data_IF_712650084980
#
_entry.id   IF_712650084980
#
_cell.length_a   1.000
_cell.length_b   1.000
_cell.length_c   1.000
_cell.angle_alpha   90.00
_cell.angle_beta   90.00
_cell.angle_gamma   90.00
#
_symmetry.space_group_name_H-M   'P 1'
#
loop_
_entity.id
_entity.type
_entity.pdbx_description
1 polymer ?
#
# COMPACT_ATOMS: atom_id res chain seq x y z
N UNK A 1 22.52 -21.65 -60.21
CA UNK A 1 22.20 -22.13 -59.10
C UNK A 1 22.33 -21.59 -57.91
N UNK A 2 21.04 -20.83 -57.58
CA UNK A 2 21.10 -19.36 -56.56
C UNK A 2 20.90 -19.91 -55.00
N UNK A 3 21.46 -20.39 -54.57
CA UNK A 3 21.13 -20.74 -53.00
C UNK A 3 20.77 -19.50 -52.25
N UNK A 4 19.27 -19.58 -52.41
CA UNK A 4 18.93 -18.66 -51.30
C UNK A 4 19.58 -18.60 -49.99
N UNK A 5 19.84 -17.48 -49.22
CA UNK A 5 19.98 -17.42 -47.95
C UNK A 5 19.42 -17.57 -46.66
N UNK A 6 19.58 -18.82 -45.62
CA UNK A 6 18.77 -18.70 -44.90
C UNK A 6 18.50 -17.56 -43.91
N UNK A 7 17.35 -17.20 -44.27
CA UNK A 7 16.85 -16.00 -42.88
C UNK A 7 16.84 -17.07 -41.60
N UNK A 8 17.46 -16.11 -40.33
CA UNK A 8 17.14 -16.55 -39.37
C UNK A 8 15.61 -16.42 -38.90
N UNK A 9 14.76 -17.56 -38.71
CA UNK A 9 13.36 -17.58 -38.38
C UNK A 9 13.47 -17.70 -37.01
N UNK A 10 13.41 -16.08 -36.64
CA UNK A 10 12.49 -15.97 -34.98
C UNK A 10 11.05 -16.09 -35.76
N UNK A 11 11.14 -17.93 -34.95
CA UNK A 11 9.55 -18.22 -34.19
C UNK A 11 9.57 -17.35 -32.89
N UNK A 12 8.59 -16.55 -33.29
CA UNK A 12 8.24 -15.54 -32.09
C UNK A 12 6.70 -16.76 -32.25
N UNK A 13 6.87 -17.16 -30.41
CA UNK A 13 6.68 -18.06 -29.78
C UNK A 13 4.84 -17.37 -29.26
N UNK A 14 3.95 -16.59 -30.72
CA UNK A 14 2.79 -15.59 -30.51
C UNK A 14 2.04 -16.64 -29.82
N UNK A 15 1.90 -17.92 -29.56
CA UNK A 15 0.48 -18.57 -28.50
C UNK A 15 1.43 -18.06 -27.21
N UNK A 16 2.81 -18.01 -26.82
CA UNK A 16 3.22 -17.82 -25.56
C UNK A 16 2.56 -16.40 -25.11
N UNK A 17 2.92 -15.36 -25.99
CA UNK A 17 2.36 -13.78 -25.51
C UNK A 17 1.19 -13.65 -25.69
N UNK A 18 0.13 -14.68 -26.49
CA UNK A 18 -1.08 -14.34 -26.53
C UNK A 18 -2.02 -14.98 -25.00
N UNK A 19 -1.25 -16.36 -24.66
CA UNK A 19 -1.87 -16.71 -23.39
C UNK A 19 -1.50 -16.03 -22.28
N UNK A 20 0.37 -14.95 -22.22
CA UNK A 20 0.56 -13.96 -21.43
C UNK A 20 -0.53 -12.88 -21.43
N UNK A 21 -0.89 -12.23 -22.78
CA UNK A 21 -1.96 -11.25 -22.80
C UNK A 21 -3.63 -11.74 -21.94
N UNK A 22 -3.78 -13.14 -22.21
CA UNK A 22 -4.98 -13.13 -22.25
C UNK A 22 -5.00 -13.74 -19.99
N UNK A 23 -4.11 -14.02 -20.09
CA UNK A 23 -4.10 -14.26 -18.29
C UNK A 23 -3.52 -12.83 -17.70
N UNK A 24 -3.18 -11.62 -17.97
CA UNK A 24 -3.23 -10.52 -17.75
C UNK A 24 -4.47 -9.42 -17.86
N UNK A 25 -4.84 -10.40 -19.30
CA UNK A 25 -6.28 -9.18 -18.95
C UNK A 25 -7.09 -9.74 -18.47
N UNK A 26 -7.26 -10.82 -18.02
CA UNK A 26 -8.24 -11.89 -16.93
C UNK A 26 -7.80 -11.24 -15.34
N UNK A 27 -6.38 -11.64 -15.01
CA UNK A 27 -6.10 -10.63 -13.53
C UNK A 27 -6.77 -8.75 -13.60
N UNK A 28 -6.44 -8.34 -14.30
CA UNK A 28 -6.97 -7.16 -14.59
C UNK A 28 -8.66 -6.97 -14.94
N UNK A 29 -9.30 -7.71 -15.17
CA UNK A 29 -10.69 -7.84 -15.06
C UNK A 29 -11.38 -8.15 -13.77
N UNK A 30 -10.51 -9.43 -12.95
CA UNK A 30 -10.89 -9.69 -11.67
C UNK A 30 -10.56 -8.23 -10.58
N UNK A 31 -9.48 -7.22 -10.72
CA UNK A 31 -9.19 -6.63 -9.83
C UNK A 31 -9.96 -5.43 -10.11
N UNK A 32 -10.40 -5.06 -11.52
CA UNK A 32 -11.77 -4.09 -11.81
C UNK A 32 -12.97 -4.84 -10.78
N UNK A 33 -13.28 -6.02 -10.85
CA UNK A 33 -14.31 -6.84 -10.41
C UNK A 33 -14.74 -6.32 -8.42
N UNK A 34 -13.25 -6.52 -7.98
CA UNK A 34 -12.81 -6.33 -6.71
C UNK A 34 -12.79 -5.08 -6.65
N UNK A 35 -12.52 -3.91 -6.83
CA UNK A 35 -12.62 -2.54 -6.94
C UNK A 35 -13.77 -1.67 -7.02
N UNK A 36 -14.66 -2.38 -7.89
CA UNK A 36 -16.24 -1.96 -7.47
C UNK A 36 -16.60 -2.58 -6.80
N UNK A 37 -16.48 -4.12 -6.22
CA UNK A 37 -17.36 -4.45 -4.83
C UNK A 37 -16.73 -3.09 -3.67
N UNK A 38 -15.70 -3.01 -3.56
CA UNK A 38 -14.60 -2.34 -2.78
C UNK A 38 -15.28 -0.93 -2.54
N UNK A 39 -15.70 -0.50 -3.73
CA UNK A 39 -16.61 0.82 -3.79
C UNK A 39 -17.80 1.17 -3.49
N UNK A 40 -18.63 -0.01 -3.90
CA UNK A 40 -19.95 -0.24 -3.15
C UNK A 40 -20.23 -0.29 -1.27
N UNK A 41 -19.04 -1.06 -1.03
CA UNK A 41 -19.06 -1.10 0.33
C UNK A 41 -18.91 0.09 0.92
N UNK A 42 -17.95 0.89 0.14
CA UNK A 42 -17.53 2.16 1.37
C UNK A 42 -18.19 3.13 0.79
N UNK A 43 -19.44 3.01 -0.08
CA UNK A 43 -20.12 3.61 -0.31
C UNK A 43 -21.70 3.83 0.39
N UNK A 44 -21.81 2.63 0.80
CA UNK A 44 -22.99 2.37 1.59
C UNK A 44 -22.13 2.33 3.06
N UNK A 45 -20.97 2.06 3.66
CA UNK A 45 -20.27 2.45 5.05
C UNK A 45 -20.57 4.11 5.50
N UNK A 46 -20.55 4.82 4.30
CA UNK A 46 -20.45 6.04 4.33
C UNK A 46 -21.48 6.63 4.54
N UNK A 47 -22.75 5.95 3.69
CA UNK A 47 -24.29 6.07 4.06
C UNK A 47 -24.82 5.51 5.17
N UNK A 48 -24.42 5.18 6.00
CA UNK A 48 -24.59 4.25 6.89
C UNK A 48 -23.68 5.59 8.65
N UNK A 49 -22.90 5.81 8.39
CA UNK A 49 -22.40 6.69 9.42
C UNK A 49 -22.77 7.96 9.24
N UNK A 50 -23.25 8.26 7.94
CA UNK A 50 -24.14 9.63 7.43
C UNK A 50 -25.21 9.36 8.58
N UNK A 51 -26.04 7.98 8.76
CA UNK A 51 -26.87 8.27 9.15
C UNK A 51 -27.02 8.03 10.32
N UNK A 52 -26.09 7.42 10.95
CA UNK A 52 -25.74 6.86 12.26
C UNK A 52 -25.34 8.40 12.76
N UNK A 53 -24.89 9.46 12.27
CA UNK A 53 -24.39 11.26 12.61
C UNK A 53 -25.40 11.82 12.79
N UNK A 54 -26.55 11.40 12.13
CA UNK A 54 -27.59 12.24 12.03
C UNK A 54 -28.68 11.57 13.60
N UNK A 55 -28.20 10.78 13.87
CA UNK A 55 -28.62 9.51 14.91
C UNK A 55 -28.60 10.28 16.02
N UNK A 56 -27.08 10.32 16.45
CA UNK A 56 -26.81 11.01 17.42
C UNK A 56 -26.98 12.60 17.79
N UNK A 57 -26.60 13.50 16.62
CA UNK A 57 -27.85 14.67 16.50
C UNK A 57 -29.35 14.67 17.23
N UNK A 58 -29.85 13.99 17.04
CA UNK A 58 -31.10 13.96 17.26
C UNK A 58 -30.98 13.84 18.90
N UNK A 59 -30.50 12.47 19.42
CA UNK A 59 -30.46 12.47 20.68
C UNK A 59 -29.46 13.04 21.81
N UNK A 60 -28.76 14.18 21.04
CA UNK A 60 -28.18 15.29 21.67
C UNK A 60 -29.44 16.25 22.03
N UNK A 61 -29.83 16.32 20.84
CA UNK A 61 -31.04 17.63 21.11
C UNK A 61 -32.27 17.56 21.95
N UNK A 62 -32.77 15.62 21.81
CA UNK A 62 -33.50 14.99 23.11
C UNK A 62 -32.75 15.77 24.35
N UNK A 63 -31.75 15.34 24.78
CA UNK A 63 -30.90 14.83 25.50
C UNK A 63 -31.10 16.52 26.09
N UNK A 64 -30.64 17.38 25.53
CA UNK A 64 -30.66 18.95 25.83
C UNK A 64 -31.93 19.27 26.28
N UNK A 65 -32.97 18.69 25.97
CA UNK A 65 -34.53 19.48 26.20
C UNK A 65 -34.76 18.64 27.84
N UNK A 66 -34.52 17.66 27.84
CA UNK A 66 -34.56 17.23 28.66
C UNK A 66 -33.63 17.47 30.12
N UNK A 67 -32.52 17.88 29.74
CA UNK A 67 -32.08 18.97 30.94
C UNK A 67 -32.74 19.88 31.08
N UNK A 68 -32.93 20.74 30.21
CA UNK A 68 -34.01 22.03 30.12
C UNK A 68 -35.01 21.64 31.20
N UNK A 69 -35.76 20.37 31.18
CA UNK A 69 -37.01 20.22 32.01
C UNK A 69 -36.73 19.74 33.44
N UNK A 70 -35.33 18.93 33.65
CA UNK A 70 -35.25 18.61 34.72
C UNK A 70 -34.80 20.05 35.29
N UNK A 71 -34.22 20.99 35.05
CA UNK A 71 -33.96 22.57 35.54
C UNK A 71 -35.27 22.92 35.68
N UNK A 72 -36.36 23.29 35.12
CA UNK A 72 -37.37 23.63 35.53
C UNK A 72 -38.07 23.02 36.81
N UNK A 73 -38.28 21.48 36.70
CA UNK A 73 -38.57 20.61 37.48
C UNK A 73 -38.44 21.19 39.17
N UNK A 74 -37.18 21.03 38.75
CA UNK A 74 -36.05 21.80 40.03
C UNK A 74 -36.14 22.91 40.84
N UNK A 75 -36.28 23.77 39.93
CA UNK A 75 -36.99 25.02 39.92
C UNK A 75 -38.37 25.48 40.93
N UNK A 76 -39.23 24.77 40.41
CA UNK A 76 -40.87 24.30 40.80
C UNK A 76 -41.19 23.95 42.34
N UNK A 77 -39.37 22.74 42.19
CA UNK A 77 -39.47 21.88 43.69
C UNK A 77 -38.99 23.10 44.64
N UNK A 78 -38.12 24.05 44.73
CA UNK A 78 -38.01 25.07 45.26
C UNK A 78 -38.87 25.64 45.63
N UNK A 79 -39.30 26.41 44.25
CA UNK A 79 -40.44 27.54 44.48
C UNK A 79 -41.75 26.96 45.49
N UNK A 80 -42.31 25.82 45.36
CA UNK A 80 -43.18 24.68 46.70
C UNK A 80 -42.54 24.71 48.40
N UNK A 81 -41.28 24.44 48.18
CA UNK A 81 -40.99 24.76 49.27
C UNK A 81 -40.93 25.78 49.77
N UNK A 82 -40.40 26.69 49.60
CA UNK A 82 -40.65 28.24 49.85
C UNK A 82 -41.78 28.92 50.07
N UNK A 83 -42.99 28.02 49.55
CA UNK A 83 -44.45 28.47 49.76
C UNK A 83 -44.68 27.73 50.40
N UNK A 84 -44.73 26.29 50.72
CA UNK A 84 -44.86 25.58 52.07
C UNK A 84 -44.52 25.82 53.09
N UNK A 85 -43.13 26.81 53.06
CA UNK A 85 -42.48 27.18 54.50
C UNK A 85 -43.17 28.74 54.84
N UNK A 86 -43.40 29.43 53.99
CA UNK A 86 -44.30 30.75 54.21
C UNK A 86 -45.94 30.27 54.62
N UNK A 87 -46.25 28.92 54.38
CA UNK A 87 -47.43 28.36 55.13
C UNK A 87 -47.24 28.42 56.76
N UNK A 88 -46.10 27.68 56.53
CA UNK A 88 -45.80 26.61 58.29
C UNK A 88 -45.79 28.08 59.17
N UNK A 89 -44.82 29.03 58.77
CA UNK A 89 -44.58 30.26 59.02
C UNK A 89 -46.33 30.84 59.34
N UNK A 90 -46.44 31.86 58.47
CA UNK A 90 -48.07 32.26 59.01
C UNK A 90 -48.94 30.96 59.73
N UNK A 91 -49.27 29.83 59.59
CA UNK A 91 -49.80 29.19 60.73
C UNK A 91 -49.32 29.22 62.28
N UNK A 92 -47.75 29.16 62.68
CA UNK A 92 -47.53 29.63 63.55
C UNK A 92 -47.72 30.55 64.27
N UNK A 93 -47.48 31.95 63.48
CA UNK A 93 -48.12 33.31 63.79
C UNK A 93 -49.41 33.01 64.16
N UNK A 94 -50.49 32.90 63.26
CA UNK A 94 -52.15 32.34 63.70
C UNK A 94 -52.31 31.84 64.74
N UNK A 95 -51.73 30.62 65.19
CA UNK A 95 -51.12 29.98 66.61
C UNK A 95 -51.19 31.28 67.63
N UNK A 96 -50.06 31.56 67.15
CA UNK A 96 -49.74 32.31 68.49
C UNK A 96 -50.11 33.50 68.68
N UNK A 97 -50.72 34.52 68.13
CA UNK A 97 -52.13 35.27 67.87
C UNK A 97 -53.40 34.98 68.79
N UNK A 98 -53.86 33.06 68.55
CA UNK A 98 -55.13 32.93 68.96
C UNK A 98 -54.97 32.77 70.66
N UNK A 99 -53.58 31.97 71.02
CA UNK A 99 -53.50 31.82 71.71
C UNK A 99 -53.03 32.91 72.98
N UNK A 100 -52.46 34.16 72.58
CA UNK A 100 -52.42 35.49 73.38
C UNK A 100 -53.91 35.99 73.57
N UNK A 101 -54.47 36.03 72.24
CA UNK A 101 -55.71 36.38 72.73
C UNK A 101 -56.98 35.40 73.45
N UNK A 102 -56.66 34.22 73.62
CA UNK A 102 -57.57 33.54 74.52
C UNK A 102 -57.37 33.84 76.17
N UNK A 103 -55.57 33.85 76.60
CA UNK A 103 -54.84 34.43 77.65
C UNK A 103 -55.15 35.74 78.41
N UNK A 104 -55.43 36.86 77.11
CA UNK A 104 -55.94 37.95 77.58
C UNK A 104 -57.83 38.07 77.78
N UNK A 105 -58.54 36.69 77.61
CA UNK A 105 -59.71 36.72 77.60
C UNK A 105 -60.05 36.25 79.12
N UNK A 106 -59.35 35.37 79.56
CA UNK A 106 -59.76 34.37 80.56
C UNK A 106 -59.29 34.97 82.19
N UNK A 107 -60.22 36.15 82.56
CA UNK A 107 -60.30 36.67 84.11
C UNK A 107 -60.85 35.69 85.12
N UNK A 108 -61.72 34.35 84.79
CA UNK A 108 -62.31 33.25 86.13
C UNK A 108 -61.38 32.15 86.21
N UNK A 109 -60.99 31.76 87.25
CA UNK A 109 -59.97 30.78 87.58
C UNK A 109 -60.36 29.58 87.27
N UNK A 110 -61.90 29.38 86.95
CA UNK A 110 -62.70 28.06 86.65
C UNK A 110 -61.96 28.02 84.84
N UNK A 111 -62.19 29.59 84.42
CA UNK A 111 -61.56 28.91 82.94
C UNK A 111 -60.26 29.08 82.77
N UNK A 112 -58.91 29.65 83.52
CA UNK A 112 -58.20 28.54 83.97
C UNK A 112 -58.05 27.84 83.94
N UNK A 113 -58.34 26.74 84.39
CA UNK A 113 -58.16 25.49 84.96
C UNK A 113 -58.71 24.77 83.96
N UNK A 114 -59.68 25.13 83.40
CA UNK A 114 -60.31 24.54 82.07
C UNK A 114 -59.48 25.19 80.75
N UNK A 115 -58.35 26.15 80.88
CA UNK A 115 -57.76 26.59 79.70
C UNK A 115 -56.36 25.43 80.38
N UNK A 116 -56.42 25.10 81.17
CA UNK A 116 -54.80 24.46 81.94
C UNK A 116 -55.02 23.21 81.19
N UNK A 117 -56.92 22.28 81.18
CA UNK A 117 -56.90 21.38 81.10
C UNK A 117 -56.85 20.71 79.52
N UNK A 118 -57.44 22.04 78.74
CA UNK A 118 -57.22 22.34 77.14
C UNK A 118 -55.80 22.31 76.39
N UNK A 119 -54.89 22.78 77.55
CA UNK A 119 -53.90 23.14 77.15
C UNK A 119 -52.81 21.35 77.35
N UNK A 120 -53.13 20.77 78.11
CA UNK A 120 -52.34 19.68 78.65
C UNK A 120 -52.90 18.53 77.85
N UNK A 121 -54.54 18.54 77.35
CA UNK A 121 -54.86 18.05 76.17
C UNK A 121 -53.96 18.04 74.45
N UNK A 122 -54.43 19.18 74.75
CA UNK A 122 -53.19 20.45 73.77
C UNK A 122 -51.80 19.59 73.07
N UNK A 123 -51.28 19.91 74.70
CA UNK A 123 -50.20 18.67 74.31
C UNK A 123 -50.28 18.07 74.68
N UNK A 124 -50.88 16.89 74.74
CA UNK A 124 -50.78 15.60 74.79
C UNK A 124 -51.04 15.58 72.95
N UNK A 125 -52.28 15.49 72.50
CA UNK A 125 -52.36 15.62 70.82
C UNK A 125 -50.76 16.07 70.36
N UNK A 126 -50.57 17.00 70.68
CA UNK A 126 -49.43 17.54 69.83
C UNK A 126 -48.13 16.33 70.23
N UNK A 127 -47.87 16.07 71.53
CA UNK A 127 -46.99 14.76 71.43
C UNK A 127 -47.67 13.16 70.38
N UNK A 128 -48.60 13.04 70.74
CA UNK A 128 -49.41 11.75 69.75
C UNK A 128 -48.55 12.42 68.15
N UNK A 129 -48.98 13.49 67.75
CA UNK A 129 -48.42 13.86 66.62
C UNK A 129 -47.15 13.74 66.64
N UNK A 130 -46.60 14.18 67.22
CA UNK A 130 -44.77 14.47 67.21
C UNK A 130 -44.67 12.84 66.88
N UNK A 131 -45.14 12.15 68.05
CA UNK A 131 -44.54 10.42 67.45
C UNK A 131 -45.10 10.33 66.23
N UNK A 132 -46.50 10.51 66.43
CA UNK A 132 -46.82 9.85 64.62
C UNK A 132 -46.39 10.53 63.27
N UNK A 133 -45.86 11.88 63.16
CA UNK A 133 -44.81 12.41 62.34
C UNK A 133 -43.28 11.23 62.60
N UNK A 134 -43.22 11.22 63.56
CA UNK A 134 -41.48 10.60 64.12
C UNK A 134 -41.48 9.36 63.56
N UNK A 135 -43.03 8.28 63.50
CA UNK A 135 -43.13 6.76 62.99
C UNK A 135 -43.43 6.98 61.68
N UNK A 136 -43.93 7.91 60.99
CA UNK A 136 -44.21 7.76 59.70
C UNK A 136 -42.97 8.41 59.24
N UNK A 137 -42.51 9.47 59.39
CA UNK A 137 -41.33 10.04 58.88
C UNK A 137 -39.74 8.92 58.81
N UNK A 138 -40.22 7.90 60.02
CA UNK A 138 -38.56 7.03 60.19
C UNK A 138 -39.38 5.76 59.07
N UNK A 139 -40.62 5.45 58.72
CA UNK A 139 -40.96 4.49 57.94
C UNK A 139 -40.71 4.75 56.81
N UNK A 140 -40.50 5.73 56.53
CA UNK A 140 -40.55 6.32 54.89
C UNK A 140 -38.97 6.54 54.54
N UNK A 141 -38.28 6.91 55.75
CA UNK A 141 -37.03 7.63 55.69
C UNK A 141 -36.41 5.66 55.55
N UNK A 142 -36.78 4.51 56.34
CA UNK A 142 -36.62 3.24 56.48
C UNK A 142 -36.84 2.18 54.92
N UNK A 143 -37.75 2.94 54.60
CA UNK A 143 -38.30 2.65 52.84
C UNK A 143 -37.43 3.30 51.94
N UNK A 144 -37.12 4.77 52.05
CA UNK A 144 -36.00 5.36 51.08
C UNK A 144 -34.03 4.31 51.06
N UNK A 145 -34.29 4.18 52.31
CA UNK A 145 -32.94 3.58 52.63
C UNK A 145 -33.13 1.65 51.97
N UNK A 146 -33.69 1.59 52.48
CA UNK A 146 -33.90 0.08 51.44
C UNK A 146 -34.36 -0.01 50.09
N UNK A 147 -34.91 1.50 49.72
CA UNK A 147 -34.45 1.16 48.20
C UNK A 147 -33.26 1.94 47.65
N UNK A 148 -32.64 2.18 48.09
CA UNK A 148 -31.23 2.90 48.12
C UNK A 148 -30.36 1.52 48.09
N UNK A 149 -30.47 0.62 49.42
CA UNK A 149 -29.73 -0.39 49.51
C UNK A 149 -29.79 -0.82 47.75
N UNK A 150 -30.98 -1.68 47.39
CA UNK A 150 -31.15 -2.28 46.34
C UNK A 150 -31.01 -1.50 45.34
N UNK A 151 -31.10 0.02 44.80
CA UNK A 151 -30.75 0.29 44.06
C UNK A 151 -28.95 0.32 43.47
N UNK A 152 -28.22 0.05 45.14
CA UNK A 152 -26.54 0.37 44.89
C UNK A 152 -26.61 -1.14 44.89
N UNK A 153 -27.12 -2.08 45.04
CA UNK A 153 -26.90 -3.31 45.20
C UNK A 153 -26.87 -3.88 43.35
N UNK A 154 -28.07 -3.52 42.46
CA UNK A 154 -28.41 -3.61 41.21
C UNK A 154 -27.22 -3.04 40.72
N UNK A 155 -26.77 -1.55 40.88
CA UNK A 155 -25.79 -0.69 40.16
C UNK A 155 -24.45 -1.73 40.32
N UNK A 156 -24.03 -2.74 41.64
CA UNK A 156 -22.82 -3.44 41.50
C UNK A 156 -23.40 -4.36 40.50
N UNK A 157 -24.21 -4.94 40.74
CA UNK A 157 -24.53 -5.99 39.54
C UNK A 157 -24.12 -5.74 37.95
N UNK A 158 -24.86 -4.50 37.60
CA UNK A 158 -24.56 -4.00 36.24
C UNK A 158 -22.84 -3.79 36.09
N UNK A 159 -22.27 -3.18 37.03
CA UNK A 159 -20.87 -3.01 37.02
C UNK A 159 -20.02 -4.30 36.70
N UNK A 160 -20.39 -5.22 37.43
CA UNK A 160 -20.17 -6.63 37.62
C UNK A 160 -20.23 -7.44 35.91
N UNK A 161 -21.35 -7.32 35.48
CA UNK A 161 -21.64 -7.65 34.32
C UNK A 161 -20.97 -6.37 33.20
N UNK A 162 -21.00 -5.62 33.07
CA UNK A 162 -20.11 -4.70 32.17
C UNK A 162 -18.65 -5.28 32.06
N UNK A 163 -18.07 -5.34 33.26
CA UNK A 163 -16.99 -5.64 33.43
C UNK A 163 -16.63 -6.96 32.92
N UNK A 164 -17.37 -8.08 32.75
CA UNK A 164 -17.12 -9.61 31.67
C UNK A 164 -17.06 -9.33 30.64
N UNK A 165 -18.72 -8.58 30.26
CA UNK A 165 -18.32 -8.18 29.11
C UNK A 165 -17.74 -7.59 28.31
N UNK A 166 -16.88 -6.91 28.77
CA UNK A 166 -15.77 -6.36 28.36
C UNK A 166 -14.38 -6.86 28.26
N UNK A 167 -14.19 -7.78 29.13
CA UNK A 167 -13.36 -9.01 29.26
C UNK A 167 -13.81 -10.20 28.14
N UNK A 168 -14.90 -10.22 28.00
CA UNK A 168 -15.29 -11.20 27.04
C UNK A 168 -14.62 -10.93 25.67
N UNK A 169 -14.68 -9.59 25.12
CA UNK A 169 -14.88 -9.10 23.97
C UNK A 169 -13.29 -8.72 23.84
N UNK A 170 -12.26 -8.68 24.92
CA UNK A 170 -11.38 -8.02 24.48
C UNK A 170 -10.90 -9.32 24.40
N UNK A 171 -11.14 -10.82 24.96
CA UNK A 171 -10.67 -12.20 24.72
C UNK A 171 -10.93 -12.61 23.34
N UNK A 172 -11.83 -12.03 22.87
CA UNK A 172 -12.53 -12.53 21.08
C UNK A 172 -11.67 -11.63 20.25
N UNK A 173 -11.67 -10.55 20.60
CA UNK A 173 -10.85 -9.81 19.74
C UNK A 173 -9.43 -10.01 19.54
N UNK A 174 -8.83 -10.57 20.82
CA UNK A 174 -6.85 -11.37 20.55
C UNK A 174 -7.26 -12.78 19.80
N UNK A 175 -8.28 -13.76 20.42
CA UNK A 175 -8.69 -14.42 19.72
C UNK A 175 -8.76 -14.32 18.01
N UNK A 176 -9.36 -13.27 17.33
CA UNK A 176 -9.44 -13.00 15.93
C UNK A 176 -8.36 -12.90 15.54
N UNK A 177 -7.40 -11.60 16.03
CA UNK A 177 -6.06 -11.28 15.90
C UNK A 177 -5.06 -12.24 15.76
N UNK A 178 -4.65 -13.44 16.88
CA UNK A 178 -4.42 -14.42 16.65
C UNK A 178 -4.26 -15.67 16.02
N UNK A 179 -5.80 -15.59 15.13
CA UNK A 179 -6.07 -16.44 13.81
C UNK A 179 -5.83 -16.29 12.70
N UNK A 180 -5.60 -14.42 12.90
CA UNK A 180 -5.96 -14.00 11.44
C UNK A 180 -3.90 -14.40 11.28
N UNK A 181 -3.69 -13.72 12.24
CA UNK A 181 -1.78 -14.03 12.18
C UNK A 181 -1.14 -15.59 12.25
N UNK A 182 -1.85 -15.92 12.69
CA UNK A 182 -2.07 -17.69 12.36
C UNK A 182 -1.99 -18.39 10.99
N UNK A 183 -2.74 -17.89 10.07
CA UNK A 183 -3.54 -17.38 8.52
C UNK A 183 -2.11 -17.00 7.87
N UNK A 184 -1.52 -15.26 8.00
CA UNK A 184 -0.87 -14.97 7.51
C UNK A 184 0.71 -15.75 7.72
N UNK A 185 1.01 -16.27 8.41
CA UNK A 185 2.21 -17.21 9.04
C UNK A 185 2.08 -18.45 8.31
N UNK A 186 1.21 -19.17 8.00
CA UNK A 186 0.52 -20.15 6.94
C UNK A 186 1.06 -19.99 5.58
N UNK A 187 0.45 -18.78 5.13
CA UNK A 187 0.74 -18.11 3.77
C UNK A 187 1.79 -17.73 3.53
N UNK A 188 2.58 -17.06 4.78
CA UNK A 188 4.22 -16.68 4.49
C UNK A 188 4.78 -18.24 4.41
N UNK A 189 4.59 -18.78 5.10
CA UNK A 189 5.48 -20.40 5.28
C UNK A 189 5.20 -21.30 3.77
N UNK A 190 3.81 -21.14 3.20
CA UNK A 190 3.60 -21.63 1.60
C UNK A 190 4.91 -20.76 0.91
N UNK A 191 4.33 -19.87 0.63
CA UNK A 191 5.37 -18.86 -0.60
C UNK A 191 7.04 -18.98 -0.13
N UNK A 192 7.30 -18.82 1.12
CA UNK A 192 8.54 -19.25 1.31
C UNK A 192 8.90 -21.00 0.84
N UNK A 193 7.85 -21.25 0.95
CA UNK A 193 7.89 -23.00 0.21
C UNK A 193 8.03 -23.18 -1.61
N UNK A 194 7.13 -22.43 -1.79
CA UNK A 194 7.48 -22.20 -3.04
C UNK A 194 9.03 -21.71 -3.28
N UNK A 195 9.80 -21.07 -2.70
CA UNK A 195 10.36 -20.35 -3.31
C UNK A 195 11.64 -20.90 -2.94
N UNK A 196 11.35 -21.89 -1.93
CA UNK A 196 12.63 -23.17 -1.42
C UNK A 196 12.64 -23.96 -2.55
N UNK A 197 11.51 -24.46 -3.10
CA UNK A 197 11.44 -25.81 -4.36
C UNK A 197 11.81 -24.80 -5.81
N UNK A 198 11.43 -23.49 -5.99
CA UNK A 198 12.25 -23.36 -7.17
C UNK A 198 13.48 -22.75 -7.11
N UNK A 199 14.11 -22.32 -6.00
CA UNK A 199 15.44 -22.25 -5.50
C UNK A 199 16.52 -23.07 -5.30
N UNK A 200 15.80 -24.54 -5.21
CA UNK A 200 16.46 -25.64 -4.86
C UNK A 200 17.93 -26.04 -5.47
N UNK A 201 18.50 -27.14 -5.07
CA UNK A 201 19.90 -27.16 -5.60
C UNK A 201 19.40 -27.85 -7.23
N UNK A 202 18.32 -29.00 -6.80
CA UNK A 202 17.48 -29.25 -8.33
C UNK A 202 17.43 -28.40 -9.59
N UNK A 203 16.73 -26.99 -8.78
CA UNK A 203 16.39 -26.15 -9.79
C UNK A 203 17.23 -25.01 -10.15
N UNK A 204 18.72 -25.44 -9.46
CA UNK A 204 19.80 -24.92 -10.33
C UNK A 204 20.63 -25.72 -10.82
N UNK A 205 20.62 -27.08 -10.64
CA UNK A 205 21.11 -28.04 -11.60
C UNK A 205 20.31 -28.17 -12.79
N UNK A 206 19.15 -28.07 -13.07
CA UNK A 206 18.40 -28.35 -14.10
C UNK A 206 19.08 -26.85 -15.18
N UNK A 207 18.70 -25.64 -14.15
CA UNK A 207 19.49 -24.50 -14.69
C UNK A 207 20.97 -24.40 -15.22
N UNK A 208 21.61 -25.38 -14.62
CA UNK A 208 22.93 -25.24 -15.04
C UNK A 208 23.39 -26.35 -16.17
N UNK A 209 22.27 -27.28 -16.34
CA UNK A 209 22.56 -28.20 -17.38
C UNK A 209 21.96 -27.83 -18.32
N UNK A 210 20.69 -27.02 -18.43
CA UNK A 210 20.44 -26.65 -20.21
C UNK A 210 21.19 -25.42 -20.26
N UNK A 211 22.09 -24.28 -19.56
CA UNK A 211 23.62 -24.09 -19.99
C UNK A 211 24.66 -24.68 -20.36
N UNK A 212 24.76 -25.61 -20.15
CA UNK A 212 25.94 -26.66 -20.73
C UNK A 212 25.18 -27.26 -22.35
N UNK A 213 24.06 -27.59 -21.95
CA UNK A 213 23.85 -28.02 -23.52
C UNK A 213 23.50 -26.66 -24.26
N UNK A 214 23.13 -25.86 -24.53
CA UNK A 214 23.24 -24.73 -24.94
C UNK A 214 24.86 -24.54 -25.36
N UNK A 215 25.73 -24.55 -24.36
CA UNK A 215 27.44 -24.47 -24.49
C UNK A 215 27.78 -25.55 -25.59
N UNK A 216 27.50 -26.69 -25.36
CA UNK A 216 27.91 -27.50 -26.57
C UNK A 216 27.30 -27.28 -27.69
N UNK A 217 25.95 -27.18 -27.66
CA UNK A 217 25.41 -26.77 -28.81
C UNK A 217 25.88 -25.72 -29.82
N UNK A 218 26.56 -24.60 -28.65
CA UNK A 218 27.38 -23.25 -29.54
C UNK A 218 28.33 -23.68 -29.73
N UNK A 219 28.99 -24.60 -29.42
CA UNK A 219 30.32 -25.33 -29.66
C UNK A 219 30.62 -26.01 -30.65
N UNK A 220 29.77 -26.95 -30.95
CA UNK A 220 29.25 -27.91 -32.38
C UNK A 220 29.02 -26.92 -33.48
N UNK A 221 28.19 -25.70 -33.49
CA UNK A 221 27.82 -24.84 -34.73
C UNK A 221 29.06 -24.24 -34.39
N UNK A 222 29.80 -23.56 -34.13
CA UNK A 222 31.11 -22.83 -34.20
C UNK A 222 32.60 -23.73 -34.71
N UNK A 223 31.92 -25.14 -34.16
CA UNK A 223 33.17 -25.93 -35.31
C UNK A 223 32.74 -26.79 -36.56
N UNK A 224 31.26 -26.80 -37.12
CA UNK A 224 31.01 -26.50 -37.94
C UNK A 224 30.99 -25.49 -39.21
N UNK A 225 31.18 -24.67 -38.47
CA UNK A 225 31.20 -23.10 -38.84
C UNK A 225 32.82 -22.97 -39.96
N UNK A 226 33.58 -23.57 -38.89
CA UNK A 226 35.14 -23.74 -39.10
C UNK A 226 35.24 -24.47 -39.89
N UNK A 227 34.90 -25.63 -39.87
CA UNK A 227 34.95 -26.44 -40.46
C UNK A 227 34.53 -26.98 -42.53
N UNK A 228 33.26 -25.79 -42.39
CA UNK A 228 32.68 -25.06 -43.68
C UNK A 228 33.73 -23.72 -43.88
N UNK A 229 34.33 -23.17 -43.67
CA UNK A 229 35.83 -22.09 -43.36
C UNK A 229 36.49 -23.01 -44.45
N UNK A 230 37.14 -23.91 -43.11
CA UNK A 230 38.15 -24.72 -43.90
C UNK A 230 38.05 -24.91 -45.23
N UNK A 231 37.21 -25.94 -45.34
CA UNK A 231 36.82 -26.01 -46.98
C UNK A 231 36.47 -25.50 -47.63
N UNK A 232 36.02 -24.23 -47.44
CA UNK A 232 35.77 -23.74 -48.65
C UNK A 232 37.66 -22.66 -49.22
N UNK A 233 38.13 -22.58 -48.29
CA UNK A 233 39.69 -22.23 -48.55
C UNK A 233 40.26 -22.98 -49.69
N UNK A 234 40.12 -24.59 -48.93
CA UNK A 234 41.13 -25.38 -49.64
C UNK A 234 40.55 -25.68 -51.19
N UNK A 235 39.47 -25.50 -51.74
CA UNK A 235 38.84 -25.61 -52.87
C UNK A 235 39.08 -24.67 -53.60
N UNK A 236 39.29 -22.86 -52.65
CA UNK A 236 40.06 -22.02 -53.66
C UNK A 236 41.28 -22.05 -53.68
N UNK A 237 42.06 -22.29 -53.16
CA UNK A 237 43.66 -22.81 -53.27
C UNK A 237 43.29 -23.99 -54.58
N UNK A 238 42.99 -24.98 -54.67
CA UNK A 238 42.88 -25.99 -55.53
C UNK A 238 42.51 -25.58 -56.71
N UNK A 239 41.71 -24.45 -56.84
CA UNK A 239 40.91 -23.89 -57.93
C UNK A 239 42.25 -23.04 -58.48
N UNK A 240 43.11 -22.37 -57.77
CA UNK A 240 43.76 -21.52 -58.39
C UNK A 240 45.01 -22.15 -59.07
N UNK A 241 45.80 -23.29 -58.25
CA UNK A 241 46.48 -24.40 -58.27
C UNK A 241 46.25 -25.03 -60.12
N UNK A 242 45.11 -25.34 -60.36
CA UNK A 242 44.40 -25.48 -61.42
C UNK A 242 44.41 -24.38 -62.80
N UNK A 243 44.73 -23.46 -62.30
CA UNK A 243 44.74 -22.33 -63.10
C UNK A 243 46.01 -21.90 -63.31
N UNK A 244 46.76 -21.62 -62.39
CA UNK A 244 48.47 -21.89 -62.73
C UNK A 244 48.97 -23.11 -63.35
N UNK A 245 48.34 -24.22 -63.39
CA UNK A 245 48.53 -25.34 -64.77
C UNK A 245 47.80 -25.27 -65.85
N UNK A 246 46.83 -24.75 -66.06
CA UNK A 246 46.14 -24.35 -67.05
C UNK A 246 47.14 -22.97 -67.79
N UNK A 247 47.43 -22.15 -66.92
CA UNK A 247 48.09 -21.30 -67.77
C UNK A 247 49.98 -22.10 -67.88
N UNK A 248 50.66 -22.81 -67.41
CA UNK A 248 51.71 -23.11 -67.72
C UNK A 248 51.80 -24.23 -69.22
N UNK A 249 50.17 -24.88 -69.19
CA UNK A 249 50.56 -25.49 -70.12
C UNK A 249 50.27 -24.37 -71.47
N UNK A 250 49.54 -23.85 -71.38
CA UNK A 250 49.51 -22.24 -72.77
C UNK A 250 50.39 -21.80 -72.88
N UNK A 251 51.25 -21.45 -71.92
CA UNK A 251 52.66 -21.73 -72.14
C UNK A 251 53.69 -22.27 -72.77
N UNK A 252 53.55 -24.03 -72.67
CA UNK A 252 54.16 -24.93 -73.36
C UNK A 252 53.92 -24.73 -74.88
N UNK A 253 52.12 -24.79 -74.85
CA UNK A 253 51.79 -24.15 -76.37
C UNK A 253 52.31 -23.55 -77.33
N UNK A 254 51.91 -22.24 -76.61
CA UNK A 254 53.07 -21.12 -77.63
C UNK A 254 54.35 -21.24 -77.46
N UNK A 255 55.20 -21.89 -76.59
CA UNK A 255 56.52 -22.48 -77.20
C UNK A 255 56.89 -23.43 -78.27
N UNK A 256 55.52 -24.30 -78.27
CA UNK A 256 55.36 -25.36 -79.27
C UNK A 256 55.63 -24.81 -80.67
N UNK A 257 54.18 -23.88 -80.30
CA UNK A 257 53.80 -22.94 -81.55
C UNK A 257 55.06 -22.16 -82.42
N UNK A 258 55.72 -21.17 -81.26
CA UNK A 258 56.94 -20.82 -81.97
C UNK A 258 58.10 -21.71 -82.44
N UNK A 259 58.51 -23.08 -81.78
CA UNK A 259 59.11 -23.86 -82.76
C UNK A 259 58.69 -24.22 -83.92
N UNK A 260 57.27 -24.53 -83.94
CA UNK A 260 57.05 -24.52 -85.49
C UNK A 260 56.45 -23.18 -86.20
N UNK A 261 56.24 -22.20 -85.79
CA UNK A 261 57.23 -20.87 -86.91
C UNK A 261 58.55 -20.62 -87.27
N UNK A 262 59.37 -20.88 -86.09
CA UNK A 262 60.76 -21.15 -86.61
C UNK A 262 60.87 -22.38 -87.27
N UNK A 263 60.26 -23.23 -87.88
CA UNK A 263 60.99 -24.38 -89.02
C UNK A 263 60.52 -23.79 -90.03
N UNK A 264 59.33 -22.86 -90.03
CA UNK A 264 58.79 -22.33 -91.31
C UNK A 264 59.20 -21.63 -91.93
N UNK A 265 60.15 -20.48 -91.15
CA UNK A 265 60.62 -19.44 -91.36
C UNK A 265 62.28 -19.88 -91.71
N UNK A 266 62.57 -20.60 -92.28
CA UNK A 266 64.16 -21.39 -92.61
C UNK A 266 64.25 -21.08 -94.06
N UNK A 267 63.21 -20.64 -95.22
CA UNK A 267 63.71 -20.64 -96.52
C UNK A 267 63.23 -19.04 -96.63
N UNK A 268 64.32 -18.13 -96.52
CA UNK A 268 64.04 -16.95 -98.05
C UNK A 268 64.96 -15.96 -97.08
N UNK A 269 66.11 -15.75 -97.57
CA UNK A 269 66.85 -14.81 -97.79
C UNK A 269 66.99 -13.73 -98.78
N UNK A 270 67.07 -11.85 -98.06
CA UNK A 270 67.68 -10.96 -98.92
C UNK A 270 67.37 -10.03 -98.15
N UNK A 271 69.07 -9.54 -97.26
CA UNK A 271 69.76 -8.08 -97.60
C UNK A 271 69.01 -6.78 -97.69
N UNK A 272 69.35 -5.70 -97.22
CA UNK A 272 70.25 -4.60 -98.28
C UNK A 272 70.22 -3.53 -96.28
N UNK A 273 71.78 -3.37 -96.63
CA UNK A 273 72.51 -2.34 -96.00
C UNK A 273 71.55 -1.28 -95.09
N UNK A 274 72.55 -1.06 -93.71
CA UNK A 274 73.50 0.19 -93.47
C UNK A 274 72.85 1.45 -94.06
N UNK A 275 73.25 2.89 -93.04
CA UNK A 275 73.31 3.37 -91.99
C UNK A 275 72.97 5.11 -91.49
N UNK A 276 73.31 5.31 -90.29
CA UNK A 276 73.39 5.72 -88.93
C UNK A 276 73.39 6.98 -88.52
N UNK A 277 73.26 7.45 -87.39
CA UNK A 277 73.17 9.00 -87.22
C UNK A 277 73.04 9.18 -85.17
N UNK A 278 73.47 9.13 -84.50
CA UNK A 278 74.01 9.92 -82.93
C UNK A 278 72.83 10.21 -82.59
N UNK A 279 72.74 10.26 -81.21
CA UNK A 279 72.61 11.24 -80.38
C UNK A 279 71.16 11.90 -79.62
N UNK A 280 71.84 12.35 -77.84
CA UNK A 280 70.52 13.33 -77.16
C UNK A 280 69.14 12.66 -76.54
N UNK A 281 69.84 12.55 -75.32
CA UNK A 281 69.25 13.51 -73.89
C UNK A 281 68.10 14.19 -74.27
N UNK A 282 67.57 14.33 -73.26
CA UNK A 282 66.25 14.61 -72.38
C UNK A 282 66.20 13.59 -71.74
N UNK A 283 65.44 13.68 -70.16
CA UNK A 283 65.25 14.71 -68.82
C UNK A 283 64.12 15.57 -68.61
N UNK A 284 63.71 15.06 -67.77
CA UNK A 284 62.27 15.99 -66.88
C UNK A 284 61.24 15.96 -68.03
N UNK A 285 59.66 15.75 -67.16
CA UNK A 285 59.67 16.29 -65.83
C UNK A 285 58.41 16.31 -65.50
N UNK A 286 57.58 16.46 -64.15
CA UNK A 286 55.99 16.85 -63.43
C UNK A 286 55.41 15.46 -62.64
N UNK A 287 55.96 15.30 -61.53
CA UNK A 287 54.84 15.61 -60.71
C UNK A 287 53.99 15.15 -60.26
N UNK A 288 53.72 14.51 -58.94
CA UNK A 288 54.01 14.56 -57.67
C UNK A 288 52.56 14.76 -57.28
N UNK A 289 51.98 14.35 -56.28
CA UNK A 289 51.44 14.80 -54.99
C UNK A 289 50.72 13.54 -54.41
N UNK A 290 51.85 12.86 -53.46
CA UNK A 290 52.07 12.77 -51.79
C UNK A 290 50.74 12.34 -51.03
N UNK A 291 50.66 11.51 -50.71
CA UNK A 291 50.77 11.16 -49.06
C UNK A 291 50.00 11.72 -48.23
N UNK A 292 49.55 10.83 -47.07
CA UNK A 292 49.78 10.56 -45.65
C UNK A 292 48.93 9.37 -45.20
N UNK A 293 50.00 8.55 -44.37
CA UNK A 293 50.86 8.34 -44.09
C UNK A 293 49.72 8.22 -42.18
N UNK A 294 49.40 7.26 -42.07
CA UNK A 294 49.95 6.16 -40.08
C UNK A 294 49.67 7.56 -39.19
N UNK A 295 49.35 6.60 -38.43
CA UNK A 295 49.70 6.30 -36.76
C UNK A 295 48.56 5.36 -36.01
N UNK A 296 48.51 4.05 -35.94
CA UNK A 296 49.49 2.88 -35.00
C UNK A 296 49.41 3.96 -33.95
N UNK A 297 48.79 2.71 -32.76
CA UNK A 297 48.49 2.02 -31.90
C UNK A 297 48.59 2.91 -30.70
N UNK A 298 47.49 2.86 -29.31
CA UNK A 298 48.01 1.63 -28.38
C UNK A 298 46.87 1.12 -27.60
N UNK A 299 47.27 -0.09 -27.09
CA UNK A 299 47.12 -1.09 -25.32
C UNK A 299 46.45 0.28 -24.76
N UNK A 300 45.21 -0.04 -23.79
CA UNK A 300 45.43 -0.82 -22.57
C UNK A 300 44.25 -1.15 -21.36
N UNK A 301 44.68 -2.03 -20.58
CA UNK A 301 43.49 -2.82 -19.45
C UNK A 301 42.92 -1.78 -18.43
N UNK A 302 41.54 -2.62 -18.01
CA UNK A 302 41.31 -3.07 -16.76
C UNK A 302 41.17 -1.73 -15.47
N UNK A 303 39.96 -1.22 -15.06
CA UNK A 303 38.99 -1.90 -13.84
C UNK A 303 37.67 -1.38 -13.66
N UNK A 304 36.70 -2.32 -12.82
CA UNK A 304 35.81 -2.13 -12.31
C UNK A 304 35.94 -1.80 -10.77
N UNK A 305 35.26 -1.31 -9.91
CA UNK A 305 34.23 -1.50 -9.31
C UNK A 305 32.90 -0.50 -8.92
N UNK A 306 31.76 -1.32 -8.94
CA UNK A 306 30.81 -0.92 -7.96
C UNK A 306 30.54 0.47 -7.17
N UNK A 307 29.52 1.10 -7.44
CA UNK A 307 28.81 1.79 -6.62
C UNK A 307 27.24 2.73 -7.30
N UNK A 308 25.63 2.20 -7.03
CA UNK A 308 24.81 2.52 -7.24
C UNK A 308 24.99 3.02 -5.29
N UNK A 309 24.01 4.35 -4.73
CA UNK A 309 22.56 4.86 -5.20
C UNK A 309 22.41 5.99 -5.52
N UNK A 310 21.98 6.85 -5.93
CA UNK A 310 21.01 8.69 -6.60
C UNK A 310 19.79 8.65 -5.81
N UNK A 311 19.27 9.70 -5.02
CA UNK A 311 18.55 9.86 -3.93
C UNK A 311 17.42 10.23 -3.89
N UNK A 312 16.82 10.44 -2.60
CA UNK A 312 16.11 11.37 -2.15
C UNK A 312 14.37 11.67 -2.62
N UNK A 313 13.39 11.05 -1.89
CA UNK A 313 12.14 11.47 -1.69
C UNK A 313 11.98 11.80 0.00
N UNK A 314 12.35 13.08 0.21
CA UNK A 314 11.99 13.18 1.97
C UNK A 314 11.75 14.82 2.02
N UNK A 315 10.76 15.14 1.45
CA UNK A 315 10.14 16.23 1.07
C UNK A 315 8.65 16.62 1.28
N UNK A 316 7.68 16.46 2.64
CA UNK A 316 6.89 17.26 2.95
C UNK A 316 5.95 16.65 4.23
N UNK A 317 6.87 17.25 5.62
CA UNK A 317 6.36 17.32 6.71
C UNK A 317 6.54 19.27 7.35
N UNK A 318 5.62 20.33 7.08
CA UNK A 318 6.15 21.41 7.49
C UNK A 318 5.96 22.26 6.42
N UNK A 319 3.96 22.27 6.46
CA UNK A 319 3.63 23.63 6.84
C UNK A 319 2.18 23.53 6.97
N UNK A 320 1.46 24.13 7.98
CA UNK A 320 1.13 25.35 8.90
C UNK A 320 0.36 25.48 9.76
N UNK A 321 0.59 25.21 11.27
CA UNK A 321 0.42 26.15 12.04
C UNK A 321 0.55 27.74 11.97
N UNK A 322 -0.85 27.85 11.95
CA UNK A 322 -0.63 29.60 11.82
C UNK A 322 -2.30 30.20 11.62
N UNK A 323 -3.30 30.24 12.73
CA UNK A 323 -4.28 31.08 12.51
C UNK A 323 -5.10 30.82 14.08
N UNK A 324 -4.38 31.98 14.86
CA UNK A 324 -5.51 32.23 16.33
C UNK A 324 -5.86 33.86 16.36
N UNK A 325 -7.05 33.74 16.85
CA UNK A 325 -7.49 35.31 16.84
C UNK A 325 -7.83 36.19 15.91
N UNK A 326 -9.32 35.85 15.56
CA UNK A 326 -9.98 37.52 15.64
C UNK A 326 -11.83 37.62 16.02
N UNK A 327 -11.63 39.10 16.80
CA UNK A 327 -13.18 38.74 17.34
C UNK A 327 -13.82 39.75 16.43
N UNK A 328 -15.04 39.34 16.19
CA UNK A 328 -16.54 40.15 16.23
C UNK A 328 -17.83 39.63 15.98
N UNK A 329 -18.46 39.41 16.66
CA UNK A 329 -19.79 40.21 16.82
C UNK A 329 -20.66 40.70 15.41
N UNK A 330 -22.24 39.72 15.84
CA UNK A 330 -23.45 40.16 16.38
C UNK A 330 -24.46 39.28 16.81
#
# INVERSE_FOLDING_TARGET
RMTGSSLIKFTLNYEVLDEFVNSTKALFQEHDKRIAVLEKQQVALTSQNQALQKQLKNREDEIRVLRGECKSLAQQVIDMEVQNQGLREENALSFTKMYQKLESTSTSDGLQKEFMMLKEESDNRMLILENLMREIGGDKVKGMINDISSLQHDTVALWKENARMVLEMEHRAHHDEVQEIRKQLREVKREVEVVRINSGEEAEQERRKEISDLKDSLCNLLSEAELRSGRLLLLLLLLLLLLLFLLLLFFVLLLLLRLLLSSLLTSSSCSLDWPPGSSRLVKSSLERADELKMKSADTDRVSVPFSSPLPSLLHHLLSSSQLSCDIAGD
#
